data_IF_165800550037
#
_entry.id   IF_165800550037
#
_cell.length_a   1.000
_cell.length_b   1.000
_cell.length_c   1.000
_cell.angle_alpha   90.00
_cell.angle_beta   90.00
_cell.angle_gamma   90.00
#
_symmetry.space_group_name_H-M   'P 1'
#
loop_
_entity.id
_entity.type
_entity.pdbx_description
1 polymer ?
#
# COMPACT_ATOMS: atom_id res chain seq x y z
N UNK A 1 10.11 11.02 -10.85
CA UNK A 1 9.05 11.96 -9.35
C UNK A 1 9.41 10.08 -8.88
N UNK A 2 9.57 10.42 -7.52
CA UNK A 2 9.61 9.38 -6.50
C UNK A 2 8.42 9.58 -5.18
N UNK A 3 8.28 8.26 -4.77
CA UNK A 3 7.20 8.33 -3.78
C UNK A 3 7.39 9.35 -2.88
N UNK A 4 9.13 9.75 -2.28
CA UNK A 4 9.32 10.43 -1.21
C UNK A 4 9.08 11.80 -1.27
N UNK A 5 9.13 11.69 -2.81
CA UNK A 5 8.79 13.28 -3.29
C UNK A 5 7.36 13.55 -3.40
N UNK A 6 6.16 12.25 -3.92
CA UNK A 6 4.92 12.97 -3.67
C UNK A 6 4.32 13.03 -2.14
N UNK A 7 5.02 12.39 -1.52
CA UNK A 7 4.89 12.01 0.31
C UNK A 7 5.12 13.23 0.83
N UNK A 8 6.28 14.09 0.51
CA UNK A 8 6.68 15.14 0.46
C UNK A 8 5.96 16.47 0.32
N UNK A 9 5.77 16.25 -1.03
CA UNK A 9 5.03 17.38 -1.63
C UNK A 9 3.45 17.52 -0.60
N UNK A 10 3.00 16.30 -0.45
CA UNK A 10 1.83 16.32 -0.19
C UNK A 10 1.06 16.36 1.37
N UNK A 11 2.62 16.34 2.26
CA UNK A 11 2.75 16.62 3.57
C UNK A 11 2.75 17.90 3.42
N UNK A 12 3.80 19.23 3.06
CA UNK A 12 3.87 20.13 2.74
C UNK A 12 2.47 20.88 2.64
N UNK A 13 1.90 20.31 1.82
CA UNK A 13 0.19 21.05 1.15
C UNK A 13 -0.45 21.10 2.48
N UNK A 14 -0.50 19.71 2.74
CA UNK A 14 -2.04 19.15 3.29
C UNK A 14 -1.63 19.35 4.84
N UNK A 15 -0.15 19.19 5.40
CA UNK A 15 0.18 19.67 6.88
C UNK A 15 -0.11 18.18 8.15
N UNK A 16 -0.37 18.40 9.16
CA UNK A 16 -1.23 17.71 9.69
C UNK A 16 -2.30 16.65 9.64
N UNK A 17 -2.92 16.81 8.44
CA UNK A 17 -3.99 15.93 7.59
C UNK A 17 -3.76 15.49 6.69
N UNK A 18 -2.53 14.95 6.21
CA UNK A 18 -1.80 14.42 5.42
C UNK A 18 -1.60 12.84 6.27
N UNK A 19 -2.26 12.19 6.47
CA UNK A 19 -2.34 10.98 7.60
C UNK A 19 -1.47 9.27 7.20
N UNK A 20 -0.69 9.66 5.64
CA UNK A 20 0.24 8.52 5.13
C UNK A 20 1.28 8.91 5.88
N UNK A 21 1.95 7.63 6.42
CA UNK A 21 3.49 7.47 6.47
C UNK A 21 4.27 6.67 5.46
N UNK A 22 5.67 6.66 5.02
CA UNK A 22 6.27 5.63 4.60
C UNK A 22 7.15 4.34 5.47
N UNK A 23 6.71 3.53 4.93
CA UNK A 23 7.60 1.98 5.94
C UNK A 23 8.41 2.19 5.80
N UNK A 24 9.63 2.16 7.25
CA UNK A 24 11.06 1.77 6.34
C UNK A 24 11.20 0.91 5.07
N UNK A 25 12.27 1.05 4.72
CA UNK A 25 13.03 0.28 3.85
C UNK A 25 13.31 -1.23 4.86
N UNK A 26 13.48 -1.60 5.95
CA UNK A 26 14.17 -3.01 6.84
C UNK A 26 12.51 -3.65 7.03
N UNK A 27 11.11 -2.84 6.92
CA UNK A 27 10.72 -3.67 6.43
C UNK A 27 9.75 -3.61 5.19
N UNK A 28 9.58 -3.49 4.55
CA UNK A 28 9.31 -3.06 3.69
C UNK A 28 8.77 -4.46 2.57
N UNK A 29 9.69 -5.37 2.50
CA UNK A 29 9.88 -6.62 1.74
C UNK A 29 9.58 -7.69 3.14
N UNK A 30 9.27 -7.67 4.03
CA UNK A 30 9.14 -8.22 5.17
C UNK A 30 8.68 -7.80 6.54
N UNK A 31 8.31 -8.18 7.54
CA UNK A 31 7.75 -8.12 8.72
C UNK A 31 5.62 -8.28 8.52
N UNK A 32 5.69 -7.61 9.31
CA UNK A 32 4.51 -7.53 9.83
C UNK A 32 2.67 -7.44 8.53
N UNK A 33 3.53 -6.01 8.31
CA UNK A 33 2.90 -5.36 7.01
C UNK A 33 2.10 -6.44 5.75
N UNK A 34 3.63 -7.45 5.51
CA UNK A 34 3.73 -8.76 4.30
C UNK A 34 3.05 -9.43 5.03
N UNK A 35 3.34 -10.27 6.22
CA UNK A 35 2.97 -11.23 6.84
C UNK A 35 0.79 -10.83 6.59
N UNK A 36 0.57 -9.80 7.06
CA UNK A 36 -0.77 -9.82 7.23
C UNK A 36 -1.37 -9.82 6.04
N UNK A 37 -0.57 -8.72 4.79
CA UNK A 37 -1.41 -9.24 3.44
C UNK A 37 -1.71 -10.64 2.89
N UNK A 38 -0.82 -11.00 3.44
CA UNK A 38 -0.72 -12.66 2.93
C UNK A 38 -1.71 -13.51 3.35
N UNK A 39 -2.01 -13.36 4.93
CA UNK A 39 -2.89 -13.96 5.29
C UNK A 39 -4.31 -14.02 4.82
N UNK A 40 -4.49 -12.81 5.09
CA UNK A 40 -5.73 -12.08 4.48
C UNK A 40 -5.53 -12.35 3.17
N UNK A 41 -5.32 -12.30 1.85
CA UNK A 41 -5.30 -12.62 0.46
C UNK A 41 -5.59 -13.82 0.17
N UNK A 42 -4.79 -15.25 1.41
CA UNK A 42 -4.96 -16.59 1.28
C UNK A 42 -3.93 -17.28 -0.34
N UNK A 43 -3.90 -18.08 -0.56
CA UNK A 43 -3.27 -18.66 -1.90
C UNK A 43 -3.59 -18.92 -2.87
N UNK A 44 -4.76 -18.10 -2.96
CA UNK A 44 -5.55 -18.19 -4.06
C UNK A 44 -5.66 -16.85 -4.88
N UNK A 45 -4.92 -15.91 -4.34
CA UNK A 45 -4.82 -14.64 -4.51
C UNK A 45 -3.80 -14.32 -5.43
N UNK A 46 -3.82 -13.49 -6.66
CA UNK A 46 -3.20 -13.46 -7.92
C UNK A 46 -1.18 -12.84 -7.37
N UNK A 47 -1.81 -11.87 -6.07
CA UNK A 47 -0.38 -11.44 -5.41
C UNK A 47 0.28 -12.13 -4.71
N UNK A 48 -0.67 -13.61 -4.31
CA UNK A 48 0.49 -14.32 -3.09
C UNK A 48 1.10 -14.37 -3.28
N UNK A 49 1.62 -14.97 -4.75
CA UNK A 49 3.10 -15.68 -5.39
C UNK A 49 4.13 -14.49 -5.88
N UNK A 50 3.62 -13.40 -5.75
CA UNK A 50 4.43 -12.06 -6.27
C UNK A 50 5.17 -11.38 -5.32
N UNK A 51 5.98 -10.84 -5.31
CA UNK A 51 7.25 -10.48 -4.54
C UNK A 51 6.42 -8.54 -4.70
N UNK A 52 6.06 -8.05 -3.51
CA UNK A 52 5.27 -7.57 -2.89
C UNK A 52 6.35 -6.50 -1.56
N UNK A 53 5.77 -5.37 -1.76
CA UNK A 53 6.39 -4.46 -0.99
C UNK A 53 5.35 -3.33 -0.15
N UNK A 54 5.77 -3.57 1.17
CA UNK A 54 4.68 -2.68 2.07
C UNK A 54 5.40 -1.06 1.80
N UNK A 55 4.91 -0.19 1.04
CA UNK A 55 5.35 1.01 1.04
C UNK A 55 5.41 2.24 1.77
N UNK A 56 3.64 2.02 2.22
CA UNK A 56 3.11 3.42 3.21
C UNK A 56 2.31 2.89 3.89
N UNK A 57 2.11 3.39 4.80
CA UNK A 57 0.91 3.04 5.72
C UNK A 57 -0.17 4.40 6.10
N UNK A 58 -1.82 4.08 6.24
CA UNK A 58 -2.30 5.56 6.56
C UNK A 58 -2.32 5.18 8.03
N UNK A 59 -1.83 6.59 8.59
CA UNK A 59 -2.33 6.25 10.21
C UNK A 59 -3.57 6.03 11.38
N UNK A 60 -4.31 7.27 10.08
CA UNK A 60 -5.91 6.81 10.84
C UNK A 60 -6.69 5.76 10.44
N UNK A 61 -5.85 4.50 9.76
CA UNK A 61 -7.12 3.80 9.37
C UNK A 61 -6.05 2.18 8.83
N UNK A 62 -6.77 0.97 8.57
CA UNK A 62 -6.00 -0.11 8.25
C UNK A 62 -5.71 -0.18 6.41
N UNK A 63 -5.26 1.12 6.03
CA UNK A 63 -4.86 1.16 4.75
C UNK A 63 -3.29 1.21 4.79
N UNK A 64 -2.61 0.26 3.35
CA UNK A 64 -1.88 0.04 3.32
C UNK A 64 -1.44 -0.15 1.80
N UNK A 65 0.03 0.55 1.81
CA UNK A 65 0.23 0.34 0.36
C UNK A 65 1.49 -0.14 -0.19
N UNK A 66 0.76 -0.69 -0.98
CA UNK A 66 1.84 -1.94 -1.15
C UNK A 66 2.65 -1.58 -3.35
N UNK A 67 3.56 -2.05 -3.19
CA UNK A 67 4.38 -1.98 -4.22
C UNK A 67 4.70 -3.12 -4.89
N UNK A 68 3.89 -3.74 -6.30
CA UNK A 68 4.94 -5.09 -7.26
C UNK A 68 5.07 -4.40 -8.38
N UNK A 69 6.41 -5.37 -8.57
CA UNK A 69 6.84 -5.30 -10.01
C UNK A 69 6.56 -6.07 -11.32
N UNK A 70 6.38 -5.83 -12.26
CA UNK A 70 6.22 -7.16 -13.10
C UNK A 70 7.43 -7.60 -13.74
N UNK A 71 7.28 -8.27 -14.52
CA UNK A 71 8.78 -8.85 -15.28
C UNK A 71 9.01 -7.82 -16.40
N UNK A 72 8.31 -7.10 -16.62
CA UNK A 72 8.72 -5.92 -17.75
C UNK A 72 9.28 -4.36 -16.74
N UNK A 73 9.46 -4.55 -15.61
CA UNK A 73 10.06 -3.95 -14.96
C UNK A 73 9.10 -2.27 -14.49
N UNK A 74 8.00 -2.85 -14.85
CA UNK A 74 6.35 -1.36 -14.35
C UNK A 74 6.05 -1.86 -13.00
N UNK A 75 6.55 -0.91 -12.52
CA UNK A 75 5.54 -0.77 -10.82
C UNK A 75 3.93 -0.91 -10.78
N UNK A 76 3.57 -1.46 -10.11
CA UNK A 76 2.07 -0.83 -9.85
C UNK A 76 1.81 -1.18 -8.18
N UNK A 77 1.16 -0.32 -8.10
CA UNK A 77 0.49 0.13 -6.81
C UNK A 77 -1.05 0.11 -6.36
N UNK A 78 -0.95 -0.97 -5.15
CA UNK A 78 -2.33 -1.06 -4.46
C UNK A 78 -2.40 -0.44 -3.42
N UNK A 79 -3.38 -0.22 -2.98
CA UNK A 79 -3.96 0.05 -1.81
C UNK A 79 -5.36 -1.06 -1.17
N UNK A 80 -4.72 -1.76 -0.04
CA UNK A 80 -5.60 -2.98 0.71
C UNK A 80 -6.08 -2.20 1.95
N UNK A 81 -7.02 -2.70 2.18
CA UNK A 81 -7.98 -2.67 3.64
C UNK A 81 -7.50 -3.67 4.47
N UNK A 82 -6.62 -3.77 5.33
CA UNK A 82 -6.12 -5.00 6.26
C UNK A 82 -7.15 -5.05 7.22
N UNK A 83 -7.45 -6.19 7.30
CA UNK A 83 -8.87 -6.65 8.58
C UNK A 83 -7.78 -6.93 9.50
N UNK A 84 -6.59 -7.27 9.99
CA UNK A 84 -5.99 -7.94 10.95
C UNK A 84 -6.17 -9.01 11.72
N UNK A 85 -7.28 -9.45 10.81
CA UNK A 85 -7.58 -11.25 11.65
C UNK A 85 -6.98 -12.10 11.73
N UNK A 86 -5.36 -12.32 10.61
CA UNK A 86 -4.76 -13.19 11.12
C UNK A 86 -4.99 -14.18 10.13
N UNK A 87 -5.75 -14.18 9.26
CA UNK A 87 -6.28 -15.31 8.40
C UNK A 87 -7.24 -15.10 7.57
N UNK A 88 -7.92 -15.70 6.48
CA UNK A 88 -8.64 -15.53 5.42
C UNK A 88 -9.94 -16.08 5.75
N UNK A 89 -10.51 -15.25 5.83
CA UNK A 89 -12.58 -15.32 6.10
C UNK A 89 -12.96 -15.62 4.69
N UNK A 90 -12.06 -16.09 3.75
CA UNK A 90 -13.21 -16.89 2.60
C UNK A 90 -13.38 -15.49 1.33
N UNK A 91 -13.20 -14.34 2.28
CA UNK A 91 -13.16 -12.90 1.16
C UNK A 91 -11.35 -12.29 1.26
N UNK A 92 -11.38 -11.86 0.05
CA UNK A 92 -10.09 -10.97 -0.26
C UNK A 92 -10.52 -9.47 0.59
N UNK A 93 -9.10 -8.86 1.30
CA UNK A 93 -9.52 -7.76 1.78
C UNK A 93 -9.81 -6.73 0.63
N UNK A 94 -10.76 -5.60 0.81
CA UNK A 94 -11.12 -4.54 -0.57
C UNK A 94 -9.31 -3.75 -0.54
N UNK A 95 -9.35 -3.51 -2.02
CA UNK A 95 -8.25 -2.89 -2.77
C UNK A 95 -8.39 -2.16 -4.02
N UNK A 96 -7.37 -1.05 -4.03
CA UNK A 96 -7.76 -0.39 -5.32
C UNK A 96 -6.06 -0.82 -5.70
N UNK A 97 -6.40 -0.79 -7.36
CA UNK A 97 -4.94 -0.99 -7.94
C UNK A 97 -4.61 0.97 -8.81
N UNK A 98 -3.29 1.24 -8.80
CA UNK A 98 -3.36 2.53 -8.88
C UNK A 98 -1.35 1.86 -9.97
N UNK A 99 -2.03 2.60 -11.01
CA UNK A 99 -1.39 2.24 -12.09
C UNK A 99 0.40 2.48 -12.10
N UNK A 100 0.15 3.88 -11.95
CA UNK A 100 1.57 4.58 -11.08
C UNK A 100 1.64 5.68 -10.04
N UNK A 101 2.84 6.52 -10.01
CA UNK A 101 3.01 7.65 -9.12
C UNK A 101 1.57 8.71 -9.29
N UNK A 102 1.35 9.12 -9.93
CA UNK A 102 0.09 9.86 -10.43
C UNK A 102 -1.09 9.50 -9.80
N UNK A 103 -1.19 8.19 -10.12
CA UNK A 103 -2.39 7.69 -9.58
C UNK A 103 -2.49 7.55 -8.05
N UNK A 104 -1.36 7.68 -7.85
CA UNK A 104 -0.83 7.35 -5.99
C UNK A 104 -1.48 8.63 -5.67
N UNK A 105 -0.62 9.79 -5.96
CA UNK A 105 -0.99 11.03 -5.70
C UNK A 105 -2.21 11.66 -5.56
N UNK A 106 -3.08 11.26 -6.87
CA UNK A 106 -4.58 11.66 -6.76
C UNK A 106 -5.45 10.77 -5.51
N UNK A 107 -5.16 9.91 -5.82
CA UNK A 107 -5.55 8.82 -4.28
C UNK A 107 -5.30 9.02 -2.98
N UNK A 108 -3.77 10.03 -2.59
CA UNK A 108 -3.76 10.52 -1.53
C UNK A 108 -4.58 11.95 -1.26
N UNK A 109 -4.52 12.62 -2.54
CA UNK A 109 -5.28 14.00 -2.64
C UNK A 109 -6.91 13.72 -2.18
N UNK A 110 -7.65 12.44 -2.47
CA UNK A 110 -9.05 12.78 -2.40
C UNK A 110 -8.90 12.08 -0.79
N UNK A 111 -7.91 11.41 -0.49
CA UNK A 111 -8.05 11.28 1.02
C UNK A 111 -8.38 12.03 2.21
N UNK A 112 -7.69 13.22 1.76
CA UNK A 112 -7.22 14.41 2.53
C UNK A 112 -8.20 15.45 1.88
N UNK A 113 -9.41 15.25 1.12
CA UNK A 113 -10.45 16.70 1.14
C UNK A 113 -11.72 15.89 2.58
#
# INVERSE_FOLDING_TARGET
>A
MTLEEVFYNLSDEYGEKFNWRLIPLTQSGRGIFIDELKKEIGKNHFLYNKRVWAVAKCESGNKVLYLTGNEKGEDTYYVFHLTYSGHSTGKFPDYEELGDLHAVKEYMEKCNR
#
